data_IF_580091745169
#
_entry.id   IF_580091745169
#
_cell.length_a   1.000
_cell.length_b   1.000
_cell.length_c   1.000
_cell.angle_alpha   90.00
_cell.angle_beta   90.00
_cell.angle_gamma   90.00
#
_symmetry.space_group_name_H-M   'P 1'
#
loop_
_entity.id
_entity.type
_entity.pdbx_description
1 polymer ?
#
# COMPACT_ATOMS: atom_id res chain seq x y z
N UNK A 1 22.86 -22.65 -13.25
CA UNK A 1 22.90 -21.14 -14.63
C UNK A 1 22.09 -20.13 -14.51
N UNK A 2 22.96 -18.88 -14.59
CA UNK A 2 22.52 -17.35 -14.29
C UNK A 2 21.42 -17.11 -15.07
N UNK A 3 20.31 -17.40 -14.71
CA UNK A 3 19.00 -17.24 -14.95
C UNK A 3 19.16 -15.80 -15.64
N UNK A 4 19.28 -14.83 -15.12
CA UNK A 4 19.35 -13.01 -14.85
C UNK A 4 19.76 -13.18 -16.44
N UNK A 5 21.21 -13.47 -16.75
CA UNK A 5 22.06 -13.04 -18.14
C UNK A 5 21.17 -13.53 -19.27
N UNK A 6 20.15 -13.99 -19.25
CA UNK A 6 19.42 -14.70 -20.54
C UNK A 6 18.28 -13.65 -20.76
N UNK A 7 17.58 -12.88 -19.55
CA UNK A 7 16.50 -11.97 -19.86
C UNK A 7 16.64 -10.95 -20.59
N UNK A 8 17.92 -10.17 -20.75
CA UNK A 8 18.03 -9.24 -21.16
C UNK A 8 18.73 -9.53 -22.55
N UNK A 9 18.79 -10.56 -23.15
CA UNK A 9 19.28 -11.32 -24.40
C UNK A 9 17.68 -10.87 -24.92
N UNK A 10 17.09 -11.74 -24.50
CA UNK A 10 15.75 -12.05 -24.42
C UNK A 10 14.64 -10.90 -24.90
N UNK A 11 15.06 -9.80 -23.82
CA UNK A 11 14.72 -8.53 -24.01
C UNK A 11 14.86 -7.90 -25.69
N UNK A 12 15.85 -7.74 -25.55
CA UNK A 12 16.58 -7.15 -26.97
C UNK A 12 16.11 -7.91 -28.24
N UNK A 13 15.99 -9.12 -28.55
CA UNK A 13 15.41 -9.93 -29.56
C UNK A 13 14.02 -9.49 -29.73
N UNK A 14 13.35 -9.47 -28.93
CA UNK A 14 11.63 -9.41 -29.05
C UNK A 14 11.16 -7.88 -29.77
N UNK A 15 10.56 -7.99 -31.30
CA UNK A 15 10.64 -7.29 -32.31
C UNK A 15 9.54 -6.26 -31.69
N UNK A 16 9.86 -5.02 -32.07
CA UNK A 16 8.84 -3.64 -32.02
C UNK A 16 7.62 -3.76 -32.22
N UNK A 17 6.68 -4.33 -32.98
CA UNK A 17 5.87 -4.95 -33.06
C UNK A 17 5.26 -5.95 -32.78
N UNK A 18 6.18 -6.98 -32.16
CA UNK A 18 5.57 -8.22 -31.29
C UNK A 18 4.03 -7.71 -30.48
N UNK A 19 3.56 -8.75 -30.89
CA UNK A 19 1.84 -8.94 -30.70
C UNK A 19 1.91 -9.88 -29.12
N UNK A 20 0.98 -9.61 -28.26
CA UNK A 20 0.71 -10.48 -27.00
C UNK A 20 0.99 -11.51 -27.29
N UNK A 21 0.97 -12.27 -28.61
CA UNK A 21 1.41 -13.74 -28.52
C UNK A 21 2.71 -13.73 -28.55
N UNK A 22 3.38 -13.50 -29.49
CA UNK A 22 4.95 -13.44 -29.47
C UNK A 22 5.68 -12.96 -28.04
N UNK A 23 4.90 -12.23 -27.55
CA UNK A 23 5.49 -11.57 -25.84
C UNK A 23 5.43 -13.03 -25.11
N UNK A 24 3.96 -13.79 -25.32
CA UNK A 24 3.70 -14.57 -24.18
C UNK A 24 4.92 -16.00 -24.57
N UNK A 25 5.27 -16.24 -26.04
CA UNK A 25 6.21 -17.31 -26.27
C UNK A 25 7.53 -17.06 -25.59
N UNK A 26 8.12 -15.51 -25.94
CA UNK A 26 9.18 -15.63 -25.91
C UNK A 26 9.61 -14.93 -24.88
N UNK A 27 8.95 -14.81 -24.18
CA UNK A 27 9.45 -13.40 -22.84
C UNK A 27 8.99 -14.19 -21.46
N UNK A 28 7.31 -14.62 -21.33
CA UNK A 28 7.11 -14.55 -20.27
C UNK A 28 7.41 -15.37 -19.15
N UNK A 29 7.92 -16.59 -19.85
CA UNK A 29 8.92 -18.10 -19.40
C UNK A 29 9.78 -17.13 -18.30
N UNK A 30 10.72 -16.87 -19.22
CA UNK A 30 12.24 -16.21 -18.95
C UNK A 30 11.93 -15.24 -17.94
N UNK A 31 10.94 -14.30 -17.55
CA UNK A 31 10.67 -13.17 -16.94
C UNK A 31 10.73 -14.27 -15.29
N UNK A 32 9.18 -15.05 -15.64
CA UNK A 32 8.87 -15.55 -14.32
C UNK A 32 9.98 -16.54 -13.93
N UNK A 33 10.96 -16.70 -14.37
CA UNK A 33 12.13 -17.90 -14.08
C UNK A 33 13.23 -16.80 -13.51
N UNK A 34 13.43 -15.94 -14.14
CA UNK A 34 14.19 -14.43 -13.64
C UNK A 34 13.58 -14.20 -12.10
N UNK A 35 12.20 -14.13 -11.93
CA UNK A 35 10.99 -13.65 -11.12
C UNK A 35 11.27 -14.74 -9.47
N UNK A 36 11.78 -15.59 -9.94
CA UNK A 36 12.00 -17.56 -9.16
C UNK A 36 11.69 -18.33 -9.34
N UNK A 37 10.07 -18.19 -10.44
CA UNK A 37 9.33 -19.78 -10.35
C UNK A 37 9.84 -20.86 -11.10
N UNK A 38 9.88 -22.16 -11.34
CA UNK A 38 10.35 -22.81 -12.23
C UNK A 38 9.31 -23.19 -13.12
N UNK A 39 9.62 -24.11 -14.30
CA UNK A 39 8.23 -24.13 -15.42
C UNK A 39 7.34 -25.08 -14.95
N UNK A 40 7.59 -26.04 -13.92
CA UNK A 40 6.44 -26.86 -13.24
C UNK A 40 5.44 -25.88 -12.21
N UNK A 41 5.57 -24.52 -11.97
CA UNK A 41 5.27 -23.71 -10.89
C UNK A 41 4.76 -22.94 -11.81
N UNK A 42 4.19 -22.60 -12.94
CA UNK A 42 4.06 -21.61 -14.16
C UNK A 42 2.63 -22.55 -14.91
N UNK A 43 1.39 -21.82 -14.84
CA UNK A 43 0.31 -22.49 -15.80
C UNK A 43 0.04 -21.23 -16.66
N UNK A 44 -0.08 -21.71 -17.76
CA UNK A 44 -0.50 -20.30 -18.68
C UNK A 44 -2.01 -20.70 -19.34
N UNK A 45 -2.93 -19.54 -19.79
CA UNK A 45 -4.38 -19.27 -19.84
C UNK A 45 -5.19 -19.78 -18.49
N UNK A 46 -4.67 -19.37 -17.20
CA UNK A 46 -5.34 -19.80 -16.08
C UNK A 46 -6.99 -19.34 -15.78
N UNK A 47 -7.69 -19.93 -15.55
CA UNK A 47 -8.81 -20.10 -15.68
C UNK A 47 -9.27 -19.04 -14.25
N UNK A 48 -9.82 -17.77 -14.37
CA UNK A 48 -10.20 -16.66 -13.42
C UNK A 48 -11.20 -17.30 -12.35
N UNK A 49 -12.19 -18.04 -12.86
CA UNK A 49 -13.64 -19.05 -12.14
C UNK A 49 -14.58 -17.37 -12.29
N UNK A 50 -14.43 -16.56 -13.64
CA UNK A 50 -15.58 -15.79 -13.98
C UNK A 50 -15.62 -15.99 -15.52
N UNK A 51 -14.95 -16.97 -16.15
CA UNK A 51 -14.65 -16.98 -17.69
C UNK A 51 -14.23 -16.37 -18.31
N UNK A 52 -12.70 -15.70 -17.07
CA UNK A 52 -11.77 -15.09 -17.98
C UNK A 52 -10.33 -16.00 -18.22
N UNK A 53 -9.42 -15.56 -18.43
CA UNK A 53 -8.78 -16.34 -18.45
C UNK A 53 -7.00 -15.22 -18.53
N UNK A 54 -6.09 -15.56 -17.38
CA UNK A 54 -5.15 -14.48 -16.73
C UNK A 54 -3.71 -15.68 -17.94
N UNK A 55 -3.05 -14.31 -18.06
CA UNK A 55 -1.95 -15.01 -19.33
C UNK A 55 -0.78 -15.99 -18.67
N UNK A 56 -0.54 -15.81 -17.58
CA UNK A 56 0.23 -17.15 -16.73
C UNK A 56 0.16 -16.47 -15.42
N UNK A 57 -0.39 -17.74 -14.92
CA UNK A 57 -0.46 -18.11 -13.45
C UNK A 57 0.65 -18.54 -12.40
N UNK A 58 1.29 -18.33 -11.43
CA UNK A 58 2.22 -18.96 -10.47
C UNK A 58 2.07 -19.09 -9.24
N UNK A 59 2.74 -20.08 -9.17
CA UNK A 59 3.11 -20.65 -7.37
C UNK A 59 4.00 -21.99 -7.02
N UNK A 60 4.88 -21.63 -6.16
CA UNK A 60 6.01 -22.28 -5.52
C UNK A 60 5.21 -23.61 -5.54
N UNK A 61 6.46 -24.54 -5.50
CA UNK A 61 5.91 -26.23 -5.19
C UNK A 61 5.84 -26.07 -3.72
N UNK A 62 4.96 -27.14 -3.08
CA UNK A 62 5.14 -27.13 -1.64
C UNK A 62 4.78 -28.64 -1.31
N UNK A 63 6.22 -29.28 -1.18
CA UNK A 63 6.24 -30.81 -1.20
C UNK A 63 6.04 -31.18 -2.64
N UNK A 64 4.95 -32.30 -2.55
CA UNK A 64 4.67 -33.08 -3.74
C UNK A 64 3.50 -32.10 -4.61
N UNK A 65 3.11 -30.75 -4.00
CA UNK A 65 2.27 -30.21 -4.25
C UNK A 65 2.50 -29.37 -5.87
N UNK A 66 2.84 -29.64 -6.96
CA UNK A 66 2.89 -29.14 -8.22
C UNK A 66 1.79 -28.16 -8.43
N UNK A 67 2.03 -27.14 -9.18
CA UNK A 67 1.42 -25.94 -8.91
C UNK A 67 0.39 -26.11 -10.81
N UNK A 68 1.53 -27.18 -11.80
CA UNK A 68 1.14 -27.09 -13.23
C UNK A 68 -0.07 -28.28 -12.75
N UNK A 69 0.21 -29.05 -12.24
CA UNK A 69 -1.18 -30.33 -12.09
C UNK A 69 -1.73 -29.62 -11.08
N UNK A 70 -1.92 -29.25 -10.09
CA UNK A 70 -2.77 -29.01 -8.97
C UNK A 70 -3.79 -27.22 -9.39
N UNK A 71 -3.31 -26.76 -9.91
CA UNK A 71 -3.69 -25.79 -10.68
C UNK A 71 -4.52 -24.94 -9.46
N UNK A 72 -3.94 -24.76 -8.26
CA UNK A 72 -4.70 -23.93 -7.11
C UNK A 72 -4.25 -22.91 -6.65
N UNK A 73 -5.11 -21.71 -5.93
CA UNK A 73 -4.29 -21.14 -5.18
C UNK A 73 -3.53 -20.58 -5.52
N UNK A 74 -2.78 -19.93 -6.89
CA UNK A 74 -2.05 -19.09 -7.64
C UNK A 74 -1.59 -18.35 -6.48
N UNK A 75 -0.09 -17.84 -6.44
CA UNK A 75 0.17 -16.35 -5.69
C UNK A 75 0.87 -15.34 -6.33
N UNK A 76 1.03 -15.25 -7.86
CA UNK A 76 1.13 -14.30 -8.96
C UNK A 76 0.25 -14.98 -9.83
N UNK A 77 0.05 -13.46 -10.50
CA UNK A 77 -0.65 -13.23 -11.78
C UNK A 77 0.11 -12.04 -12.65
N UNK A 78 0.23 -12.76 -13.97
CA UNK A 78 1.37 -12.17 -15.05
C UNK A 78 -0.18 -11.61 -15.97
N UNK A 79 0.01 -10.26 -16.77
CA UNK A 79 -0.90 -9.68 -17.86
C UNK A 79 0.24 -9.25 -18.87
N UNK A 80 -0.28 -10.11 -19.83
CA UNK A 80 0.89 -9.52 -21.00
C UNK A 80 -0.19 -8.70 -22.05
N UNK A 81 0.53 -7.71 -22.30
CA UNK A 81 0.09 -7.06 -23.41
C UNK A 81 0.90 -7.21 -24.65
N UNK A 82 0.61 -6.85 -26.12
CA UNK A 82 1.64 -6.60 -27.48
C UNK A 82 2.25 -5.27 -26.74
N UNK A 83 3.57 -5.17 -27.75
CA UNK A 83 4.38 -4.05 -27.61
C UNK A 83 3.65 -2.96 -28.30
N UNK A 84 2.79 -2.71 -29.49
CA UNK A 84 1.80 -2.26 -29.77
C UNK A 84 1.00 -1.40 -29.18
N UNK A 85 0.37 -2.23 -27.67
CA UNK A 85 -0.56 -1.31 -26.59
C UNK A 85 0.77 -0.23 -25.83
N UNK A 86 0.47 0.95 -25.54
CA UNK A 86 0.98 2.07 -24.74
C UNK A 86 0.59 1.72 -23.54
N UNK A 87 1.81 0.96 -22.99
CA UNK A 87 1.42 0.70 -21.14
C UNK A 87 2.41 2.07 -20.07
N UNK A 88 2.42 2.78 -20.91
CA UNK A 88 2.96 4.55 -20.60
C UNK A 88 2.06 4.25 -19.26
N UNK A 89 2.24 4.83 -17.82
CA UNK A 89 1.84 5.36 -17.01
C UNK A 89 0.89 6.54 -17.34
N UNK A 90 -0.49 6.55 -16.79
CA UNK A 90 -1.62 7.41 -17.15
C UNK A 90 -2.29 7.35 -18.66
N UNK A 91 -1.45 6.08 -19.59
CA UNK A 91 -2.28 5.77 -20.90
C UNK A 91 -4.13 5.20 -20.75
N UNK A 92 -4.88 5.38 -21.75
CA UNK A 92 -5.92 4.48 -21.65
C UNK A 92 -5.84 3.00 -21.44
N UNK A 93 -4.96 2.68 -21.84
CA UNK A 93 -4.78 1.29 -22.38
C UNK A 93 -3.90 0.63 -21.37
N UNK A 94 -3.10 1.48 -20.38
CA UNK A 94 -2.20 1.40 -19.36
C UNK A 94 -3.57 1.13 -18.10
N UNK A 95 -4.40 2.11 -18.03
CA UNK A 95 -5.74 2.33 -17.14
C UNK A 95 -6.40 0.74 -17.28
N UNK A 96 -6.76 0.62 -18.76
CA UNK A 96 -7.48 -0.91 -18.99
C UNK A 96 -7.09 -1.93 -18.52
N UNK A 97 -5.68 -2.39 -18.45
CA UNK A 97 -4.66 -3.07 -18.38
C UNK A 97 -4.79 -3.27 -16.38
N UNK A 98 -4.07 -2.36 -16.25
CA UNK A 98 -4.75 -2.36 -14.21
C UNK A 98 -5.70 -2.94 -14.06
N UNK A 99 -7.13 -2.19 -14.60
CA UNK A 99 -8.13 -2.43 -14.24
C UNK A 99 -8.53 -4.19 -14.50
N UNK A 100 -8.05 -4.92 -15.48
CA UNK A 100 -8.08 -6.11 -15.68
C UNK A 100 -7.04 -7.11 -14.85
N UNK A 101 -6.04 -7.05 -14.61
CA UNK A 101 -5.37 -7.80 -13.50
C UNK A 101 -5.73 -7.31 -12.14
N UNK A 102 -6.44 -6.13 -12.09
CA UNK A 102 -7.35 -6.04 -10.35
C UNK A 102 -8.42 -7.08 -10.88
N UNK A 103 -9.34 -7.09 -11.40
CA UNK A 103 -10.64 -8.02 -11.59
C UNK A 103 -9.92 -9.27 -11.14
N UNK A 104 -8.99 -9.86 -12.14
CA UNK A 104 -8.27 -10.97 -12.00
C UNK A 104 -7.88 -11.58 -10.40
N UNK A 105 -7.22 -10.55 -9.83
CA UNK A 105 -6.54 -10.46 -8.41
C UNK A 105 -7.73 -10.20 -7.45
N UNK A 106 -8.77 -10.21 -7.73
CA UNK A 106 -10.55 -10.53 -7.12
C UNK A 106 -11.34 -11.88 -7.63
N UNK A 107 -10.90 -12.54 -8.74
CA UNK A 107 -11.33 -13.34 -9.28
C UNK A 107 -11.42 -14.91 -8.64
N UNK A 108 -12.94 -15.71 -8.32
CA UNK A 108 -12.95 -16.67 -7.11
C UNK A 108 -11.68 -17.47 -7.23
N UNK A 109 -11.11 -17.97 -8.46
CA UNK A 109 -9.86 -18.96 -8.82
C UNK A 109 -8.48 -18.38 -7.92
N UNK A 110 -8.25 -16.75 -8.19
CA UNK A 110 -7.56 -15.89 -7.84
C UNK A 110 -7.05 -15.79 -6.38
N UNK A 111 -7.86 -16.12 -5.70
CA UNK A 111 -8.15 -15.47 -4.25
C UNK A 111 -6.67 -15.32 -3.40
N UNK A 112 -5.66 -16.55 -3.42
CA UNK A 112 -4.65 -16.51 -2.78
C UNK A 112 -3.59 -15.79 -3.42
N UNK A 113 -3.85 -14.83 -4.59
CA UNK A 113 -2.77 -14.65 -5.58
C UNK A 113 -2.51 -13.12 -4.20
N UNK A 114 -0.95 -13.22 -3.83
CA UNK A 114 -0.63 -11.64 -3.69
C UNK A 114 -0.01 -10.69 -4.37
N UNK A 115 0.22 -11.20 -5.54
CA UNK A 115 1.27 -10.50 -6.07
C UNK A 115 0.50 -10.13 -7.51
N UNK A 116 0.42 -9.15 -8.36
CA UNK A 116 0.16 -9.10 -10.37
C UNK A 116 0.99 -8.50 -10.77
N UNK A 117 1.12 -8.32 -12.06
CA UNK A 117 2.34 -7.51 -12.55
C UNK A 117 1.61 -7.89 -14.37
N UNK A 118 1.64 -6.29 -14.62
CA UNK A 118 1.14 -5.93 -16.32
C UNK A 118 2.52 -6.06 -16.76
N UNK A 119 3.01 -6.85 -18.19
CA UNK A 119 3.75 -5.85 -19.14
C UNK A 119 3.44 -6.34 -20.21
N UNK A 120 4.53 -5.16 -21.28
CA UNK A 120 4.74 -5.43 -22.68
C UNK A 120 5.92 -5.85 -23.28
N UNK A 121 6.96 -5.88 -22.08
CA UNK A 121 8.32 -6.53 -22.60
C UNK A 121 9.04 -4.66 -23.11
N UNK A 122 8.14 -3.61 -23.11
CA UNK A 122 8.57 -2.30 -23.21
C UNK A 122 8.53 -1.76 -21.49
N UNK A 123 7.19 -1.67 -20.76
CA UNK A 123 7.28 -1.42 -19.81
C UNK A 123 6.35 -3.07 -18.80
N UNK A 124 6.59 -2.22 -17.32
CA UNK A 124 6.93 -3.49 -16.19
C UNK A 124 6.45 -2.57 -15.31
N UNK A 125 4.85 -3.08 -14.49
CA UNK A 125 4.77 -3.12 -12.94
C UNK A 125 4.29 -4.21 -12.30
N UNK A 126 4.75 -3.60 -10.67
CA UNK A 126 4.67 -5.15 -10.13
C UNK A 126 3.43 -4.39 -9.11
N UNK A 127 2.07 -4.96 -8.72
CA UNK A 127 1.41 -4.83 -7.69
C UNK A 127 1.04 -5.76 -6.50
N UNK A 128 0.57 -5.34 -5.42
CA UNK A 128 0.45 -6.46 -3.92
C UNK A 128 -0.59 -6.09 -3.93
N UNK A 129 -1.11 -7.38 -3.41
CA UNK A 129 -2.58 -7.33 -2.94
C UNK A 129 -2.58 -7.76 -1.61
N UNK A 130 -3.47 -7.03 -0.87
CA UNK A 130 -3.95 -7.18 0.51
C UNK A 130 -4.84 -7.51 0.65
N UNK A 131 -5.54 -8.33 0.90
CA UNK A 131 -7.28 -8.49 1.42
C UNK A 131 -7.71 -8.19 0.14
N UNK A 132 -8.67 -7.12 -0.16
CA UNK A 132 -9.27 -6.39 -0.56
C UNK A 132 -8.41 -5.49 -2.06
N UNK A 133 -7.42 -4.78 -1.05
CA UNK A 133 -6.85 -3.75 -1.34
C UNK A 133 -6.29 -4.30 -2.55
N UNK A 134 -5.64 -3.36 -3.29
CA UNK A 134 -4.71 -4.02 -4.90
C UNK A 134 -3.88 -2.54 -5.27
N UNK A 135 -2.82 -2.25 -4.91
CA UNK A 135 -2.13 -1.13 -4.73
C UNK A 135 -0.57 -1.22 -5.26
N UNK A 136 0.26 -0.44 -6.37
CA UNK A 136 1.19 -0.51 -6.71
C UNK A 136 2.40 -1.12 -6.11
N UNK A 137 3.33 -1.98 -6.37
CA UNK A 137 4.33 -2.16 -5.85
C UNK A 137 5.76 -1.65 -6.16
N UNK A 138 5.46 -0.84 -7.49
CA UNK A 138 6.51 -0.27 -8.08
C UNK A 138 5.78 0.66 -9.23
N UNK A 139 6.90 1.90 -9.44
CA UNK A 139 6.27 2.32 -10.88
C UNK A 139 6.42 1.27 -11.93
N UNK A 140 5.17 1.87 -13.00
CA UNK A 140 5.56 1.25 -14.24
C UNK A 140 6.84 1.88 -15.06
N UNK A 141 7.67 0.91 -14.79
CA UNK A 141 9.01 1.09 -15.44
C UNK A 141 9.11 1.09 -17.31
N UNK A 142 9.86 1.65 -17.33
CA UNK A 142 10.77 1.08 -18.61
C UNK A 142 11.68 -0.08 -18.80
N UNK A 143 11.46 -0.71 -19.78
CA UNK A 143 12.57 -2.19 -19.46
C UNK A 143 13.56 -1.88 -20.57
N UNK A 144 14.90 -2.07 -20.06
CA UNK A 144 16.12 -1.69 -21.31
C UNK A 144 17.02 -2.45 -21.18
N UNK A 145 17.75 -3.05 -21.93
CA UNK A 145 18.77 -4.11 -21.45
C UNK A 145 19.81 -3.70 -20.44
N UNK A 146 19.70 -2.33 -20.18
CA UNK A 146 20.46 -2.07 -19.17
C UNK A 146 19.94 -1.77 -17.37
N UNK A 147 18.33 -2.33 -17.85
CA UNK A 147 18.15 -2.10 -15.92
C UNK A 147 17.61 -3.43 -16.35
N UNK A 148 16.99 -3.65 -16.60
CA UNK A 148 15.98 -5.56 -16.46
C UNK A 148 16.52 -6.00 -15.41
N UNK A 149 17.85 -6.36 -15.36
CA UNK A 149 18.21 -7.44 -14.45
C UNK A 149 18.43 -6.82 -13.19
N UNK A 150 18.14 -5.66 -12.94
CA UNK A 150 18.21 -4.67 -11.25
C UNK A 150 16.78 -4.99 -11.30
N UNK A 151 16.00 -4.51 -11.74
CA UNK A 151 14.33 -4.56 -11.94
C UNK A 151 14.17 -5.75 -11.62
N UNK A 152 13.88 -6.74 -12.05
CA UNK A 152 13.55 -7.90 -11.66
C UNK A 152 14.31 -8.67 -10.20
N UNK A 153 15.46 -8.35 -10.08
CA UNK A 153 16.33 -8.74 -9.30
C UNK A 153 15.39 -7.86 -8.12
N UNK A 154 14.85 -6.78 -7.88
CA UNK A 154 13.96 -5.97 -6.92
C UNK A 154 12.86 -6.59 -6.95
N UNK A 155 12.08 -6.85 -7.83
CA UNK A 155 10.66 -7.86 -7.76
C UNK A 155 11.09 -9.04 -7.19
N UNK A 156 11.97 -9.54 -7.07
CA UNK A 156 12.03 -11.20 -6.85
C UNK A 156 12.11 -11.01 -5.43
N UNK A 157 13.20 -10.31 -5.20
CA UNK A 157 13.37 -9.74 -3.70
C UNK A 157 11.85 -9.33 -2.51
N UNK A 158 11.02 -8.54 -3.69
CA UNK A 158 9.38 -8.16 -2.63
C UNK A 158 8.62 -9.20 -2.97
N UNK A 159 8.57 -10.40 -3.83
CA UNK A 159 7.72 -11.36 -3.91
C UNK A 159 8.06 -12.41 -3.22
N UNK A 160 9.71 -12.46 -2.60
CA UNK A 160 10.18 -13.84 -1.67
C UNK A 160 10.07 -13.53 -0.56
N UNK A 161 10.11 -12.18 -0.30
CA UNK A 161 9.73 -11.43 1.41
C UNK A 161 9.09 -10.30 1.43
N UNK A 162 8.02 -10.78 1.13
CA UNK A 162 6.83 -9.93 1.19
C UNK A 162 6.58 -9.57 2.52
N UNK A 163 6.64 -7.83 2.97
CA UNK A 163 6.14 -7.35 3.70
C UNK A 163 4.79 -8.25 4.28
N UNK A 164 4.49 -7.97 5.35
CA UNK A 164 2.98 -8.56 6.04
C UNK A 164 1.76 -7.37 5.66
N UNK A 165 2.19 -6.20 6.51
CA UNK A 165 1.44 -4.97 6.92
C UNK A 165 1.04 -4.20 5.43
N UNK A 166 -0.08 -3.69 5.53
CA UNK A 166 -0.69 -2.39 4.71
C UNK A 166 -0.51 -1.52 5.87
N UNK A 167 0.13 -0.79 5.49
CA UNK A 167 0.21 0.61 6.16
C UNK A 167 -1.12 1.76 5.70
N UNK A 168 -2.04 2.28 6.16
CA UNK A 168 -2.93 2.99 5.96
C UNK A 168 -2.89 4.20 6.85
N UNK A 169 -2.63 4.90 5.84
CA UNK A 169 -3.15 6.47 6.50
C UNK A 169 -4.21 7.27 6.09
N UNK A 170 -4.88 7.41 7.47
CA UNK A 170 -6.43 8.10 7.44
C UNK A 170 -5.86 9.73 7.30
N UNK A 171 -6.08 10.46 6.62
CA UNK A 171 -6.09 12.04 5.86
C UNK A 171 -6.98 12.48 5.08
N UNK A 172 -7.10 13.78 5.74
CA UNK A 172 -8.09 14.65 4.94
C UNK A 172 -6.78 16.08 5.37
N UNK A 173 -7.24 16.90 3.88
CA UNK A 173 -6.47 18.42 4.36
C UNK A 173 -7.41 19.34 5.39
N UNK A 174 -8.52 18.93 6.22
CA UNK A 174 -9.31 19.18 7.34
C UNK A 174 -9.92 18.59 8.19
N UNK A 175 -10.54 19.48 9.50
CA UNK A 175 -10.15 19.16 10.46
C UNK A 175 -11.55 18.19 10.69
N UNK A 176 -11.86 18.04 12.11
CA UNK A 176 -13.15 17.20 12.33
C UNK A 176 -13.95 16.27 11.15
N UNK A 177 -13.49 15.82 10.42
CA UNK A 177 -14.08 14.82 9.05
C UNK A 177 -14.10 14.12 10.08
N UNK A 178 -13.71 13.35 11.27
CA UNK A 178 -13.96 11.95 11.63
C UNK A 178 -12.47 10.97 10.76
N UNK A 179 -11.65 11.40 10.93
CA UNK A 179 -10.01 10.94 10.78
C UNK A 179 -9.95 9.79 11.81
N UNK A 180 -10.13 10.34 13.23
CA UNK A 180 -9.55 9.98 14.46
C UNK A 180 -10.29 8.42 15.04
N UNK A 181 -12.02 9.20 14.14
CA UNK A 181 -13.10 7.66 14.78
C UNK A 181 -12.79 7.03 13.80
N UNK A 182 -12.47 7.02 12.14
CA UNK A 182 -12.29 5.77 11.71
C UNK A 182 -11.23 5.23 11.62
N UNK A 183 -10.01 5.69 12.35
CA UNK A 183 -8.61 4.98 12.06
C UNK A 183 -9.43 4.13 13.80
N UNK A 184 -9.52 4.47 15.00
CA UNK A 184 -10.01 3.55 16.12
C UNK A 184 -11.21 2.58 15.65
N UNK A 185 -11.87 2.74 15.02
CA UNK A 185 -13.04 2.27 14.57
C UNK A 185 -12.31 1.44 13.39
N UNK A 186 -11.43 1.25 12.60
CA UNK A 186 -11.09 0.19 11.88
C UNK A 186 -10.33 -0.73 12.45
N UNK A 187 -9.15 -0.05 13.31
CA UNK A 187 -8.61 -0.92 14.28
C UNK A 187 -9.22 -2.01 15.18
N UNK A 188 -10.19 -1.34 15.93
CA UNK A 188 -11.12 -2.57 16.36
C UNK A 188 -11.64 -3.44 15.53
N UNK A 189 -12.55 -3.20 13.98
CA UNK A 189 -13.09 -3.91 13.50
C UNK A 189 -12.14 -5.07 12.75
N UNK A 190 -10.73 -4.86 12.45
CA UNK A 190 -9.59 -5.46 11.95
C UNK A 190 -9.10 -6.14 13.00
N UNK A 191 -9.09 -5.84 14.33
CA UNK A 191 -9.19 -7.08 15.30
C UNK A 191 -10.16 -8.28 15.71
N UNK A 192 -11.37 -7.61 15.84
CA UNK A 192 -12.20 -8.39 15.46
C UNK A 192 -12.16 -9.71 14.54
N UNK A 193 -11.89 -9.24 13.32
CA UNK A 193 -11.45 -10.36 11.82
C UNK A 193 -9.60 -10.81 12.91
N UNK A 194 -9.72 -10.87 13.45
CA UNK A 194 -8.09 -11.84 13.92
C UNK A 194 -6.24 -11.19 13.26
N UNK A 195 -6.53 -9.82 13.09
CA UNK A 195 -5.73 -9.21 12.80
C UNK A 195 -4.90 -8.43 13.64
N UNK A 196 -3.18 -8.51 13.63
CA UNK A 196 -2.96 -7.55 14.47
C UNK A 196 -2.80 -6.13 13.85
N UNK A 197 -2.72 -5.19 14.65
CA UNK A 197 -2.93 -3.95 13.93
C UNK A 197 -2.00 -3.23 15.08
N UNK A 198 -1.12 -2.18 14.78
CA UNK A 198 -0.70 -0.81 14.75
C UNK A 198 -1.62 0.43 14.80
N UNK A 199 -1.75 1.21 15.66
CA UNK A 199 -2.05 2.63 15.18
C UNK A 199 -1.52 2.98 15.67
N UNK A 200 -0.91 4.66 14.79
CA UNK A 200 -0.33 5.79 15.53
C UNK A 200 -1.35 7.15 15.33
N UNK A 201 -0.90 7.63 16.35
CA UNK A 201 -1.44 9.19 16.39
C UNK A 201 -0.60 10.27 16.36
N UNK A 202 -0.37 10.31 15.17
CA UNK A 202 0.70 11.39 14.50
C UNK A 202 0.17 13.10 14.38
N UNK A 203 -0.73 12.76 15.24
CA UNK A 203 -1.51 14.68 15.35
C UNK A 203 -0.85 14.93 16.59
N UNK A 204 0.15 15.15 16.47
CA UNK A 204 1.04 15.83 17.82
C UNK A 204 0.19 17.35 18.39
N UNK A 205 -0.73 17.74 17.57
CA UNK A 205 -1.33 19.38 17.90
C UNK A 205 -2.15 19.17 18.67
N UNK A 206 -2.91 18.06 18.14
CA UNK A 206 -4.89 17.03 18.49
C UNK A 206 -4.90 16.17 19.82
N UNK A 207 -4.03 14.97 19.47
CA UNK A 207 -3.47 14.05 20.07
C UNK A 207 -5.57 13.43 20.83
N UNK A 208 -6.44 13.43 19.57
CA UNK A 208 -7.57 12.69 20.10
C UNK A 208 -7.24 11.41 19.99
N UNK A 209 -6.56 10.59 19.73
CA UNK A 209 -6.50 9.65 18.94
C UNK A 209 -6.23 9.12 20.49
N UNK A 210 -5.26 9.64 21.37
CA UNK A 210 -4.39 9.13 22.39
C UNK A 210 -5.02 9.34 23.82
N UNK A 211 -6.39 10.50 23.48
CA UNK A 211 -7.13 11.29 24.28
C UNK A 211 -8.05 10.05 24.22
N UNK A 212 -8.80 9.92 23.31
CA UNK A 212 -10.17 8.90 23.26
C UNK A 212 -9.77 7.75 23.63
N UNK A 213 -8.47 7.49 23.78
CA UNK A 213 -8.50 6.24 23.92
C UNK A 213 -7.96 5.89 25.66
N UNK A 214 -7.43 7.13 26.32
CA UNK A 214 -7.41 7.02 27.60
C UNK A 214 -6.01 6.67 27.89
N UNK A 215 -4.59 6.53 27.02
CA UNK A 215 -3.50 6.61 26.86
C UNK A 215 -2.92 7.32 27.51
N UNK A 216 -1.76 7.32 28.40
CA UNK A 216 -0.57 8.17 28.25
C UNK A 216 -0.16 8.85 26.95
N UNK A 217 0.60 10.23 26.39
CA UNK A 217 1.38 10.19 26.23
C UNK A 217 2.76 9.96 26.34
N UNK A 218 3.08 10.07 24.85
CA UNK A 218 4.72 9.22 24.75
C UNK A 218 5.13 10.86 25.13
N UNK A 219 6.45 10.87 26.25
CA UNK A 219 7.49 11.42 26.80
C UNK A 219 8.86 11.54 26.20
N UNK A 220 9.04 11.47 24.86
CA UNK A 220 9.88 12.31 24.00
C UNK A 220 10.41 10.94 23.02
N UNK A 221 9.89 9.73 23.04
CA UNK A 221 10.20 8.44 22.53
C UNK A 221 10.15 8.28 21.14
N UNK A 222 9.20 9.28 20.32
CA UNK A 222 8.45 9.33 18.78
C UNK A 222 9.56 10.27 18.63
N UNK A 223 9.55 11.48 19.42
CA UNK A 223 11.15 12.56 19.14
C UNK A 223 12.10 11.77 18.63
N UNK A 224 12.55 11.27 19.64
CA UNK A 224 13.54 10.57 19.25
C UNK A 224 14.25 9.75 18.72
N UNK A 225 13.07 8.81 18.02
CA UNK A 225 12.87 8.32 16.92
C UNK A 225 12.90 8.86 15.57
N UNK A 226 12.48 9.95 15.31
CA UNK A 226 12.49 10.88 14.17
C UNK A 226 13.40 11.66 14.23
N UNK A 227 14.16 12.43 15.05
CA UNK A 227 15.80 12.75 15.19
C UNK A 227 16.27 12.09 15.29
N UNK A 228 16.98 11.06 15.59
CA UNK A 228 18.16 10.16 15.91
C UNK A 228 17.94 8.81 14.91
N UNK A 229 18.75 8.37 14.49
CA UNK A 229 19.20 7.28 13.46
C UNK A 229 18.77 5.71 14.29
N UNK A 230 19.21 5.97 15.04
CA UNK A 230 19.47 4.15 15.96
C UNK A 230 18.54 4.11 16.57
N UNK A 231 17.48 5.16 17.28
CA UNK A 231 16.64 5.19 17.85
C UNK A 231 14.87 4.44 17.05
N UNK A 232 14.82 3.19 17.93
CA UNK A 232 13.78 2.39 17.25
C UNK A 232 12.20 3.17 18.17
N UNK A 233 11.02 2.78 16.90
CA UNK A 233 9.87 3.06 17.86
C UNK A 233 9.15 2.20 18.58
N UNK A 234 9.91 0.89 18.82
CA UNK A 234 9.24 -0.02 20.07
C UNK A 234 9.11 0.53 21.42
N UNK A 235 9.89 1.39 22.03
CA UNK A 235 9.38 2.01 23.43
C UNK A 235 8.41 3.35 23.11
N UNK A 236 7.87 3.46 22.48
CA UNK A 236 6.58 4.24 22.53
C UNK A 236 5.46 3.21 22.30
N UNK A 237 5.11 1.57 22.17
CA UNK A 237 4.17 1.27 21.79
C UNK A 237 3.29 0.75 23.43
N UNK A 238 2.53 1.25 23.50
CA UNK A 238 1.35 0.23 24.46
C UNK A 238 0.18 -0.07 23.51
N UNK A 239 -0.21 -1.27 24.49
CA UNK A 239 -1.34 -1.91 24.18
C UNK A 239 -2.44 -1.52 25.01
N UNK A 240 -3.84 -1.24 24.07
CA UNK A 240 -4.90 -1.06 24.14
C UNK A 240 -5.87 -2.03 23.90
N UNK A 241 -6.38 -2.19 25.15
CA UNK A 241 -7.43 -3.37 25.63
C UNK A 241 -8.97 -2.40 25.73
N UNK A 242 -10.04 -3.16 24.65
CA UNK A 242 -11.65 -2.72 25.57
C UNK A 242 -12.07 -3.92 25.20
N UNK A 243 -13.07 -4.11 26.41
CA UNK A 243 -14.22 -5.42 26.20
C UNK A 243 -15.41 -4.50 26.17
N UNK A 244 -15.94 -5.22 25.35
CA UNK A 244 -17.73 -4.94 25.79
C UNK A 244 -18.96 -5.20 26.50
N UNK A 245 -19.51 -4.82 26.74
CA UNK A 245 -20.86 -5.05 27.63
C UNK A 245 -21.34 -6.26 27.29
N UNK A 246 -21.92 -7.03 27.60
CA UNK A 246 -22.90 -7.95 27.28
C UNK A 246 -22.47 -8.77 26.62
N UNK A 247 -21.56 -8.81 25.92
CA UNK A 247 -20.90 -10.46 25.01
C UNK A 247 -19.78 -10.92 25.17
N UNK A 248 -18.96 -10.41 26.03
CA UNK A 248 -17.85 -10.50 26.33
C UNK A 248 -16.63 -10.59 24.97
N UNK A 249 -17.18 -9.52 23.99
CA UNK A 249 -16.05 -9.61 22.99
C UNK A 249 -15.01 -8.30 23.28
N UNK A 250 -13.86 -8.99 23.20
CA UNK A 250 -12.57 -8.51 22.70
C UNK A 250 -11.83 -7.56 21.88
N UNK A 251 -11.45 -6.54 22.03
CA UNK A 251 -10.80 -5.95 21.12
C UNK A 251 -9.02 -5.80 21.70
N UNK A 252 -8.33 -5.54 21.25
CA UNK A 252 -7.11 -5.27 21.42
C UNK A 252 -6.29 -4.68 20.18
N UNK A 253 -5.36 -4.01 20.41
CA UNK A 253 -4.08 -3.56 19.32
C UNK A 253 -3.26 -3.15 19.59
N UNK A 254 -2.15 -2.61 19.38
CA UNK A 254 -1.11 -1.89 19.76
C UNK A 254 -0.98 -0.18 19.77
N UNK A 255 -0.44 0.50 20.25
CA UNK A 255 -0.86 2.07 20.11
C UNK A 255 0.62 2.30 20.41
N UNK A 256 1.00 3.50 18.88
CA UNK A 256 2.23 4.36 18.91
C UNK A 256 1.08 6.20 19.66
N UNK A 257 1.23 6.29 20.99
CA UNK A 257 0.34 7.18 21.23
C UNK A 257 0.99 9.11 20.58
N UNK A 258 0.35 9.83 20.42
CA UNK A 258 1.33 11.44 20.48
C UNK A 258 2.12 11.39 21.23
N UNK A 259 3.42 12.00 21.16
CA UNK A 259 4.24 12.50 21.61
C UNK A 259 4.23 14.09 21.95
N UNK A 260 4.29 14.34 23.69
CA UNK A 260 3.92 15.63 23.75
C UNK A 260 5.41 16.18 23.32
N UNK A 261 6.58 16.24 23.70
CA UNK A 261 7.66 16.71 22.98
C UNK A 261 7.69 16.97 21.44
N UNK A 262 6.70 16.15 20.74
CA UNK A 262 6.59 16.46 19.73
C UNK A 262 5.51 18.05 19.36
N UNK A 263 4.95 17.84 20.35
CA UNK A 263 3.63 18.76 20.06
C UNK A 263 4.16 20.52 21.03
N UNK A 264 5.34 20.05 21.39
CA UNK A 264 6.46 21.29 21.92
C UNK A 264 6.82 21.72 20.52
N UNK A 265 7.22 20.72 20.02
CA UNK A 265 8.82 21.26 18.88
C UNK A 265 8.10 21.76 18.05
N UNK A 266 8.15 22.81 17.18
CA UNK A 266 8.11 23.67 15.85
C UNK A 266 8.27 23.34 14.96
N UNK A 267 7.16 23.34 13.61
CA UNK A 267 7.37 22.65 12.37
C UNK A 267 9.05 22.54 11.84
N UNK A 268 9.71 23.72 11.78
CA UNK A 268 10.57 24.65 11.46
C UNK A 268 11.50 23.63 12.76
N UNK A 269 11.87 23.45 13.55
CA UNK A 269 12.94 22.92 14.64
C UNK A 269 13.04 21.59 13.91
N UNK A 270 11.80 20.85 13.99
CA UNK A 270 11.75 19.56 13.85
C UNK A 270 12.25 19.23 12.19
N UNK A 271 12.28 20.31 11.23
CA UNK A 271 12.50 19.64 10.06
C UNK A 271 14.36 20.18 10.11
N UNK A 272 14.78 20.90 10.91
CA UNK A 272 15.99 21.19 10.46
C UNK A 272 16.97 20.00 11.55
N UNK A 273 16.38 19.28 12.74
CA UNK A 273 17.22 18.50 13.46
C UNK A 273 16.23 16.93 13.17
N UNK A 274 15.09 16.96 12.05
CA UNK A 274 15.27 15.54 11.23
C UNK A 274 16.11 14.86 10.67
N UNK A 275 16.36 13.47 10.98
CA UNK A 275 17.11 12.52 10.64
C UNK A 275 17.52 13.27 8.87
N UNK A 276 18.44 13.50 8.44
CA UNK A 276 18.57 13.93 6.56
C UNK A 276 17.76 13.05 5.84
N UNK A 277 16.43 12.15 6.06
CA UNK A 277 15.68 11.44 5.37
C UNK A 277 14.43 11.97 4.55
N UNK A 278 14.38 13.38 5.78
CA UNK A 278 13.46 14.24 5.26
C UNK A 278 11.80 13.21 4.99
N UNK A 279 11.19 13.41 4.50
CA UNK A 279 9.76 13.12 4.24
C UNK A 279 9.52 10.99 4.84
N UNK A 280 10.93 10.71 4.34
CA UNK A 280 10.82 9.19 4.47
C UNK A 280 10.95 8.72 5.79
N UNK A 281 11.55 9.54 6.68
CA UNK A 281 11.97 9.05 8.13
C UNK A 281 10.74 8.30 8.88
N UNK A 282 9.40 8.72 8.42
CA UNK A 282 8.35 7.62 9.35
C UNK A 282 8.80 6.65 8.52
N UNK A 283 8.65 6.41 7.36
CA UNK A 283 8.51 5.17 6.40
C UNK A 283 9.31 4.53 6.81
N UNK A 284 10.37 4.47 7.33
CA UNK A 284 11.92 3.60 7.62
C UNK A 284 11.74 3.67 9.18
N UNK A 285 11.24 4.29 9.62
CA UNK A 285 10.94 3.75 11.14
C UNK A 285 10.12 2.61 11.27
N UNK A 286 8.78 2.82 10.55
CA UNK A 286 8.13 1.42 10.05
C UNK A 286 8.74 0.42 9.46
N UNK A 287 9.78 0.11 9.12
CA UNK A 287 9.85 -0.98 7.82
C UNK A 287 9.87 -2.43 9.29
N UNK A 288 10.59 -1.82 10.25
CA UNK A 288 10.97 -3.36 11.37
C UNK A 288 9.56 -3.60 11.85
N UNK A 289 7.98 -2.79 11.94
CA UNK A 289 7.19 -3.48 12.26
C UNK A 289 6.02 -3.92 11.02
N UNK A 290 6.41 -3.50 9.76
CA UNK A 290 5.67 -4.63 8.65
C UNK A 290 5.69 -5.82 8.77
N UNK A 291 6.61 -6.20 9.36
CA UNK A 291 6.61 -7.82 9.23
C UNK A 291 6.11 -8.46 10.79
N UNK A 292 5.37 -7.36 12.17
CA UNK A 292 4.93 -7.65 13.34
C UNK A 292 3.16 -7.67 13.11
N UNK A 293 2.87 -6.88 12.04
CA UNK A 293 1.83 -6.38 11.73
C UNK A 293 0.72 -6.66 10.85
N UNK A 294 -0.65 -7.02 10.62
CA UNK A 294 -1.04 -7.29 9.65
C UNK A 294 -1.34 -5.85 8.99
N UNK A 295 -1.63 -4.65 9.87
CA UNK A 295 -2.32 -3.32 9.57
C UNK A 295 -1.21 -2.14 10.32
N UNK A 296 -0.98 -1.33 9.37
CA UNK A 296 -0.53 -0.09 10.60
C UNK A 296 -1.63 0.92 10.19
N UNK A 297 -2.12 1.58 10.73
CA UNK A 297 -3.23 2.76 10.41
C UNK A 297 -2.39 3.68 11.17
N UNK A 298 -2.22 4.86 10.43
CA UNK A 298 -1.67 6.46 10.47
C UNK A 298 -2.87 7.19 10.82
N UNK A 299 -3.05 8.08 12.05
CA UNK A 299 -4.06 8.75 12.41
C UNK A 299 -3.27 10.58 11.85
N UNK A 300 -3.36 10.69 10.70
CA UNK A 300 -2.65 11.85 10.27
C UNK A 300 -3.40 13.32 10.52
N UNK A 301 -2.38 14.60 10.56
CA UNK A 301 -3.08 15.46 11.15
C UNK A 301 -3.40 16.46 10.08
N UNK A 302 -4.26 17.36 10.32
CA UNK A 302 -5.06 18.33 9.19
C UNK A 302 -3.97 18.79 8.76
N UNK A 303 -4.41 19.93 7.53
CA UNK A 303 -2.96 20.49 6.56
C UNK A 303 -2.15 19.82 6.25
N UNK A 304 -1.72 20.12 5.13
CA UNK A 304 -0.48 20.07 4.60
C UNK A 304 0.93 20.61 5.04
N UNK A 305 1.35 19.97 6.18
CA UNK A 305 2.64 20.64 6.75
C UNK A 305 3.36 19.24 7.28
N UNK A 306 4.53 19.48 7.83
CA UNK A 306 5.61 18.17 8.23
C UNK A 306 5.03 16.98 8.52
N UNK A 307 4.30 17.07 9.86
CA UNK A 307 3.42 16.01 10.16
C UNK A 307 3.15 14.78 9.14
N UNK A 308 1.92 15.97 8.07
CA UNK A 308 1.04 15.22 7.21
C UNK A 308 1.95 14.55 6.26
N UNK A 309 2.92 14.79 5.66
CA UNK A 309 3.71 14.57 4.51
C UNK A 309 4.31 13.40 4.88
N UNK A 310 4.87 13.71 6.25
CA UNK A 310 5.46 12.38 6.78
C UNK A 310 4.49 10.96 7.01
N UNK A 311 3.11 10.83 6.83
CA UNK A 311 2.11 10.44 7.23
C UNK A 311 1.87 9.69 6.19
N UNK A 312 1.72 10.46 5.31
CA UNK A 312 1.09 9.83 3.87
C UNK A 312 2.12 9.21 3.02
N UNK A 313 3.39 9.93 3.33
CA UNK A 313 4.60 9.11 2.56
C UNK A 313 5.18 7.68 3.14
N UNK A 314 4.75 7.73 4.17
CA UNK A 314 4.54 6.16 4.80
C UNK A 314 3.63 5.79 4.68
N UNK A 315 2.47 6.13 4.05
CA UNK A 315 0.99 5.25 3.70
C UNK A 315 1.26 4.22 2.37
N UNK A 316 1.18 3.18 2.19
CA UNK A 316 0.94 2.14 0.93
C UNK A 316 -0.56 3.00 0.51
N UNK A 317 -1.70 3.31 1.44
CA UNK A 317 -2.73 3.50 0.74
C UNK A 317 -3.13 4.88 1.88
N UNK A 318 -4.04 5.46 0.95
CA UNK A 318 -4.41 7.03 1.96
C UNK A 318 -6.13 6.28 1.78
N UNK A 319 -6.69 6.41 2.90
CA UNK A 319 -7.87 6.69 3.44
C UNK A 319 -8.31 7.99 3.50
N UNK A 320 -9.20 8.75 2.81
CA UNK A 320 -9.92 9.99 2.86
C UNK A 320 -11.38 9.90 3.75
N UNK A 321 -11.59 10.08 4.55
CA UNK A 321 -12.88 10.31 5.40
C UNK A 321 -12.86 11.78 4.83
N UNK A 322 -14.59 11.93 4.67
CA UNK A 322 -15.27 13.15 4.14
C UNK A 322 -16.38 13.22 4.52
N UNK A 323 -16.66 14.64 5.36
CA UNK A 323 -18.61 14.81 5.61
C UNK A 323 -19.29 15.52 4.57
N UNK A 324 -20.35 14.81 4.00
CA UNK A 324 -20.92 15.29 2.69
C UNK A 324 -21.83 16.41 2.85
N UNK A 325 -21.66 17.54 4.18
CA UNK A 325 -22.60 18.42 4.39
C UNK A 325 -21.97 19.69 3.95
N UNK A 326 -20.60 19.59 3.49
CA UNK A 326 -19.99 20.61 2.40
C UNK A 326 -18.86 20.56 1.39
N UNK A 327 -19.28 21.46 0.23
CA UNK A 327 -18.64 21.48 -0.58
C UNK A 327 -16.92 21.27 -0.13
N UNK A 328 -16.31 22.03 0.57
CA UNK A 328 -15.29 22.71 1.15
C UNK A 328 -14.40 21.19 1.26
N UNK A 329 -15.11 20.21 1.88
CA UNK A 329 -14.65 19.03 2.45
C UNK A 329 -14.19 18.11 1.26
N UNK A 330 -14.99 17.98 0.63
CA UNK A 330 -14.87 17.37 -1.07
C UNK A 330 -13.68 18.28 -1.76
N UNK A 331 -13.27 19.70 -2.00
CA UNK A 331 -12.35 20.20 -2.49
C UNK A 331 -11.21 19.93 -2.00
N UNK A 332 -11.01 19.47 -0.68
CA UNK A 332 -9.66 19.01 0.06
C UNK A 332 -9.62 17.66 -0.06
N UNK A 333 -10.09 16.93 0.17
CA UNK A 333 -9.81 15.25 -1.04
C UNK A 333 -9.91 15.34 -2.05
N UNK A 334 -10.23 16.30 -3.08
CA UNK A 334 -9.68 16.55 -4.46
C UNK A 334 -8.18 16.96 -4.24
N UNK A 335 -8.19 17.80 -3.83
CA UNK A 335 -6.57 18.55 -3.28
C UNK A 335 -5.62 17.38 -3.02
N UNK A 336 -5.84 16.42 -2.28
CA UNK A 336 -5.13 15.54 -1.64
C UNK A 336 -4.89 14.43 -2.74
N UNK A 337 -5.52 14.32 -3.53
CA UNK A 337 -6.17 13.15 -4.87
C UNK A 337 -5.06 13.99 -5.92
N UNK A 338 -5.11 14.62 -6.38
CA UNK A 338 -4.50 15.39 -7.43
C UNK A 338 -3.52 16.37 -7.30
N UNK A 339 -2.87 16.68 -5.85
CA UNK A 339 -2.07 17.48 -5.66
C UNK A 339 -0.85 16.61 -4.66
N UNK A 340 -1.26 16.54 -3.58
CA UNK A 340 -0.56 15.77 -2.26
C UNK A 340 -0.06 14.72 -2.79
N UNK A 341 -0.91 13.41 -3.05
CA UNK A 341 -0.50 12.47 -3.57
C UNK A 341 0.43 11.90 -4.49
N UNK A 342 0.04 12.41 -5.69
CA UNK A 342 1.35 12.95 -6.62
C UNK A 342 2.64 13.23 -6.14
N UNK A 343 2.93 14.35 -5.59
CA UNK A 343 3.74 15.38 -4.59
C UNK A 343 4.64 14.06 -3.79
N UNK A 344 4.20 12.80 -3.03
CA UNK A 344 4.53 11.67 -2.68
C UNK A 344 5.00 10.67 -3.40
N UNK A 345 3.90 10.43 -4.10
CA UNK A 345 4.54 9.26 -5.19
C UNK A 345 6.09 9.81 -5.96
N UNK A 346 6.44 10.81 -6.46
CA UNK A 346 7.12 10.88 -7.17
C UNK A 346 8.65 11.26 -6.30
N UNK A 347 8.41 11.43 -4.72
CA UNK A 347 9.55 11.66 -3.96
C UNK A 347 9.49 9.92 -3.69
N UNK A 348 8.79 8.92 -3.62
CA UNK A 348 8.62 7.67 -2.85
C UNK A 348 9.27 6.76 -4.05
N UNK A 349 8.55 7.11 -5.22
CA UNK A 349 9.00 6.32 -6.42
C UNK A 349 9.25 4.39 -6.64
N UNK A 350 8.03 4.32 -5.98
CA UNK A 350 7.16 3.15 -5.81
C UNK A 350 6.02 2.96 -5.92
N UNK A 351 4.99 4.06 -6.68
CA UNK A 351 3.81 3.64 -6.85
C UNK A 351 2.72 4.45 -5.63
N UNK A 352 3.40 4.30 -4.98
CA UNK A 352 2.52 4.39 -3.41
C UNK A 352 2.85 6.15 -2.94
N UNK A 353 2.21 6.41 -2.10
CA UNK A 353 0.60 6.30 -1.30
C UNK A 353 -0.35 6.01 -2.80
N UNK A 354 -1.64 5.19 -2.57
CA UNK A 354 -2.40 5.33 -3.42
C UNK A 354 -3.89 5.56 -2.66
N UNK A 355 -4.68 6.89 -3.34
CA UNK A 355 -5.84 7.12 -2.49
C UNK A 355 -7.34 5.63 -2.80
N UNK A 356 -7.85 5.38 -1.44
CA UNK A 356 -8.81 4.54 -1.65
C UNK A 356 -10.14 4.87 -1.91
N UNK A 357 -11.01 4.50 -2.33
CA UNK A 357 -12.36 5.46 -2.52
C UNK A 357 -12.90 5.99 -1.23
N UNK A 358 -13.14 7.52 -1.55
CA UNK A 358 -13.84 8.59 -0.70
C UNK A 358 -15.04 7.82 0.14
N UNK A 359 -14.51 8.18 1.69
CA UNK A 359 -15.57 7.07 2.65
C UNK A 359 -16.18 8.35 2.91
N UNK A 360 -17.40 8.79 3.09
CA UNK A 360 -18.32 9.34 3.14
C UNK A 360 -18.82 8.64 4.67
N UNK A 361 -18.89 9.79 6.02
CA UNK A 361 -18.89 9.42 7.15
C UNK A 361 -20.94 9.86 7.25
N UNK A 362 -21.53 9.24 7.73
CA UNK A 362 -22.71 9.09 7.28
C UNK A 362 -23.38 9.60 8.73
N UNK A 363 -22.85 10.62 9.25
CA UNK A 363 -23.16 11.85 10.75
C UNK A 363 -24.62 12.55 9.99
N UNK A 364 -25.31 12.04 10.73
CA UNK A 364 -27.19 12.78 10.38
C UNK A 364 -26.87 14.42 10.64
N UNK A 365 -26.21 15.07 9.69
CA UNK A 365 -27.19 16.85 10.26
C UNK A 365 -27.88 17.09 10.94
N UNK A 366 -27.76 16.81 11.96
CA UNK A 366 -28.92 17.69 13.12
C UNK A 366 -29.37 18.92 12.70
N UNK A 367 -30.27 19.62 13.56
CA UNK A 367 -31.39 20.65 13.04
C UNK A 367 -29.99 22.02 13.56
N UNK A 368 -29.08 21.77 14.57
CA UNK A 368 -28.62 22.20 15.67
C UNK A 368 -27.32 23.26 14.53
N UNK A 369 -27.06 22.27 13.43
CA UNK A 369 -25.94 22.58 12.68
C UNK A 369 -26.00 23.41 11.89
N UNK A 370 -27.40 23.72 11.66
CA UNK A 370 -28.18 24.78 10.68
C UNK A 370 -28.50 25.68 11.26
N UNK A 371 -28.88 25.82 12.34
CA UNK A 371 -29.12 27.14 12.99
C UNK A 371 -28.18 28.00 14.00
N UNK A 372 -26.53 27.76 13.66
CA UNK A 372 -25.54 28.50 13.74
C UNK A 372 -25.17 29.41 13.16
N UNK A 373 -25.97 29.67 11.37
CA UNK A 373 -25.45 30.94 10.48
C UNK A 373 -27.13 31.63 10.32
N UNK A 374 -27.65 32.16 11.37
CA UNK A 374 -28.10 33.24 10.64
C UNK A 374 -27.53 34.39 11.73
#
# INVERSE_FOLDING_TARGET
MNTTSNLSKVLSNIPANASEAVIALNFASFLLNALGFEDQEIYPQYPDGNGKLVDRAARKTIGDDIFLFTKSNPYFLLELKGKDINLAQGSSQYHSTVKQLKQYLLAPNCRQAQWGMITNSTHIQLFRRHGKVIFPASECINLEEGNIDKIIANFRRQIEKPHQALTITVYNNKGGVGKTTTSVNMAAALTLKRKKVLVIDFDPNQQDLTTSLGLPLSQGNVFEALTKKDVSLEKSIQTYSFKFKGNGLKVHFDVIPADKILAETGDKDLYQNSYQLGSQILSEKLLPFKNKYDYIIIDAPPNWRFFSKLAVYAGDVILIPTKHNNLFSIENAVTAITKFIPEMQKEKKNGTPMALPIFFNGEKTTVLALRGRQ
#
